data_IF_321045421530
#
_entry.id   IF_321045421530
#
_cell.length_a   1.000
_cell.length_b   1.000
_cell.length_c   1.000
_cell.angle_alpha   90.00
_cell.angle_beta   90.00
_cell.angle_gamma   90.00
#
_symmetry.space_group_name_H-M   'P 1'
#
loop_
_entity.id
_entity.type
_entity.pdbx_description
1 polymer ?
#
# COMPACT_ATOMS: atom_id res chain seq x y z
N UNK A 1 6.40 -8.30 13.21
CA UNK A 1 8.00 -8.79 13.10
C UNK A 1 9.11 -7.64 12.22
N UNK A 2 8.54 -6.76 11.29
CA UNK A 2 9.90 -5.32 10.90
C UNK A 2 10.15 -4.25 12.47
N UNK A 3 9.01 -4.18 13.37
CA UNK A 3 9.72 -3.36 14.49
C UNK A 3 10.90 -4.33 15.49
N UNK A 4 10.47 -5.51 15.45
CA UNK A 4 11.64 -6.34 16.13
C UNK A 4 12.64 -6.53 15.91
N UNK A 5 13.14 -7.31 14.64
CA UNK A 5 13.81 -7.07 13.70
C UNK A 5 14.71 -6.04 13.52
N UNK A 6 14.13 -4.73 13.65
CA UNK A 6 14.55 -3.39 13.22
C UNK A 6 15.63 -2.82 14.53
N UNK A 7 14.42 -3.79 15.62
CA UNK A 7 15.02 -3.13 17.06
C UNK A 7 16.16 -4.08 17.47
N UNK A 8 16.12 -5.23 17.12
CA UNK A 8 17.51 -6.32 17.22
C UNK A 8 18.76 -5.83 16.09
N UNK A 9 18.49 -5.13 14.81
CA UNK A 9 19.89 -5.17 14.34
C UNK A 9 19.63 -3.45 14.59
N UNK A 10 19.30 -2.88 15.07
CA UNK A 10 19.68 -1.56 15.66
C UNK A 10 20.50 -1.43 16.89
N UNK A 11 20.41 -2.62 18.01
CA UNK A 11 21.35 -2.47 19.26
C UNK A 11 22.64 -3.41 18.77
N UNK A 12 22.29 -4.13 17.53
CA UNK A 12 23.99 -5.03 17.36
C UNK A 12 24.93 -3.76 16.59
N UNK A 13 23.92 -2.87 15.91
CA UNK A 13 24.82 -1.73 15.15
C UNK A 13 25.15 -0.61 15.76
N UNK A 14 24.28 -0.36 16.88
CA UNK A 14 24.42 0.35 18.02
C UNK A 14 25.79 0.19 18.45
N UNK A 15 25.84 -1.25 19.55
CA UNK A 15 27.18 -1.46 20.20
C UNK A 15 28.43 -1.66 19.34
N UNK A 16 28.32 -2.18 17.68
CA UNK A 16 28.91 -1.82 17.11
C UNK A 16 29.91 -0.29 16.50
N UNK A 17 29.43 -0.09 16.29
CA UNK A 17 29.52 1.70 16.46
C UNK A 17 30.01 2.00 17.33
N UNK A 18 29.32 1.99 18.65
CA UNK A 18 29.89 2.60 20.24
C UNK A 18 31.41 2.02 20.02
N UNK A 19 31.97 0.70 19.58
CA UNK A 19 32.86 0.37 19.70
C UNK A 19 34.00 0.60 19.02
N UNK A 20 33.95 1.05 18.06
CA UNK A 20 34.46 1.74 17.04
C UNK A 20 34.85 3.16 16.72
N UNK A 21 34.12 4.16 17.44
CA UNK A 21 33.84 5.45 16.93
C UNK A 21 33.78 6.02 18.19
N UNK A 22 33.60 5.20 19.47
CA UNK A 22 33.48 6.30 20.83
C UNK A 22 32.49 7.55 21.08
N UNK A 23 31.52 6.74 20.30
CA UNK A 23 30.17 7.60 20.31
C UNK A 23 28.95 6.98 21.01
N UNK A 24 28.17 8.34 21.37
CA UNK A 24 27.37 7.90 23.01
C UNK A 24 25.73 6.81 22.07
N UNK A 25 25.99 5.78 22.83
CA UNK A 25 24.88 4.45 22.21
C UNK A 25 23.94 5.05 21.94
N UNK A 26 23.20 6.05 22.64
CA UNK A 26 21.39 6.27 22.54
C UNK A 26 21.02 6.88 20.95
N UNK A 27 22.19 8.10 20.52
CA UNK A 27 21.94 8.44 19.28
C UNK A 27 22.07 7.94 18.24
N UNK A 28 23.07 6.76 18.59
CA UNK A 28 23.11 5.89 17.67
C UNK A 28 22.29 4.70 17.68
N UNK A 29 21.88 4.26 18.25
CA UNK A 29 20.77 3.33 18.58
C UNK A 29 19.13 3.83 17.41
N UNK A 30 19.35 5.00 17.99
CA UNK A 30 17.72 5.77 17.42
C UNK A 30 17.84 6.12 15.67
N UNK A 31 18.79 6.32 15.43
CA UNK A 31 19.57 6.25 13.80
C UNK A 31 19.91 4.97 13.13
N UNK A 32 20.17 3.89 13.47
CA UNK A 32 20.22 2.43 13.07
C UNK A 32 18.87 2.02 13.44
N UNK A 33 18.05 2.66 13.98
CA UNK A 33 16.35 1.66 14.74
C UNK A 33 15.73 1.97 13.28
N UNK A 34 15.63 3.91 13.10
CA UNK A 34 15.28 4.57 12.10
C UNK A 34 15.57 4.09 10.78
N UNK A 35 16.70 3.60 10.58
CA UNK A 35 17.10 3.15 9.41
C UNK A 35 16.56 2.15 8.84
N UNK A 36 16.43 0.69 9.88
CA UNK A 36 16.27 -0.27 9.64
C UNK A 36 14.67 -0.25 9.50
N UNK A 37 14.12 0.44 11.01
CA UNK A 37 12.65 0.41 10.39
C UNK A 37 11.83 0.82 9.50
N UNK A 38 12.75 2.23 9.38
CA UNK A 38 12.26 2.86 7.54
C UNK A 38 12.17 1.94 6.59
N UNK A 39 13.28 1.42 6.26
CA UNK A 39 13.65 0.88 5.28
C UNK A 39 13.08 -0.70 4.56
N UNK A 40 12.86 -1.48 6.17
CA UNK A 40 11.28 -2.58 6.40
C UNK A 40 10.49 -2.22 6.03
N UNK A 41 9.85 -0.89 6.37
CA UNK A 41 8.31 -0.96 5.84
C UNK A 41 8.16 -0.73 4.70
N UNK A 42 9.00 0.02 4.06
CA UNK A 42 8.77 0.12 2.94
C UNK A 42 9.16 -0.78 1.76
N UNK A 43 10.52 -1.25 1.82
CA UNK A 43 11.10 -2.55 0.75
C UNK A 43 10.19 -3.96 1.10
N UNK A 44 9.79 -4.65 2.39
CA UNK A 44 9.28 -5.70 2.64
C UNK A 44 8.33 -5.47 2.23
N UNK A 45 7.19 -4.72 1.85
CA UNK A 45 5.56 -5.14 1.40
C UNK A 45 6.12 -5.34 -0.12
N UNK A 46 6.48 -4.14 -0.43
CA UNK A 46 7.24 -4.41 -1.92
C UNK A 46 7.71 -5.43 -2.55
N UNK A 47 8.31 -5.87 -2.00
CA UNK A 47 9.21 -7.26 -2.53
C UNK A 47 8.52 -8.31 -1.90
N UNK A 48 7.73 -8.37 -1.16
CA UNK A 48 6.41 -9.43 -1.14
C UNK A 48 5.52 -9.46 -2.15
N UNK A 49 5.12 -8.28 -2.34
CA UNK A 49 4.03 -8.20 -3.70
C UNK A 49 4.10 -8.31 -4.41
N UNK A 50 5.42 -7.78 -4.67
CA UNK A 50 5.99 -8.50 -6.30
C UNK A 50 6.71 -9.63 -6.44
N UNK A 51 6.75 -10.64 -5.11
CA UNK A 51 6.99 -11.96 -5.89
C UNK A 51 5.77 -13.02 -5.63
N UNK A 52 4.93 -12.17 -5.75
CA UNK A 52 3.35 -12.95 -6.27
C UNK A 52 3.22 -12.55 -7.66
N UNK A 53 3.54 -13.55 -8.62
CA UNK A 53 3.29 -13.49 -10.01
C UNK A 53 2.11 -12.75 -9.89
N UNK A 54 1.34 -11.66 -10.70
CA UNK A 54 0.60 -10.77 -11.22
C UNK A 54 0.81 -10.62 -12.61
N UNK A 55 -0.62 -10.60 -12.86
CA UNK A 55 -0.63 -9.59 -14.08
C UNK A 55 -0.28 -8.05 -13.86
N UNK A 56 0.39 -7.35 -14.19
CA UNK A 56 0.73 -5.72 -14.19
C UNK A 56 -0.39 -5.15 -14.74
N UNK A 57 -0.80 -4.57 -13.99
CA UNK A 57 -2.84 -3.82 -14.75
C UNK A 57 -2.36 -3.22 -15.96
N UNK A 58 -3.13 -3.09 -16.72
CA UNK A 58 -2.62 -2.55 -17.99
C UNK A 58 -3.53 -0.96 -17.20
N UNK A 59 -2.68 -0.30 -17.41
CA UNK A 59 -3.37 1.16 -17.13
C UNK A 59 -4.17 2.15 -18.08
N UNK A 60 -5.11 2.12 -17.59
CA UNK A 60 -6.45 2.81 -18.67
C UNK A 60 -6.13 4.24 -18.42
N UNK A 61 -6.54 5.53 -19.01
CA UNK A 61 -6.29 6.78 -19.14
C UNK A 61 -6.98 7.06 -17.73
N UNK A 62 -8.42 6.68 -17.35
CA UNK A 62 -9.24 7.10 -16.32
C UNK A 62 -8.40 6.55 -14.81
N UNK A 63 -7.38 5.49 -15.55
CA UNK A 63 -6.75 5.21 -13.53
C UNK A 63 -5.67 6.02 -13.21
N UNK A 64 -5.09 6.91 -14.23
CA UNK A 64 -4.25 7.93 -14.01
C UNK A 64 -4.29 9.14 -13.07
N UNK A 65 -5.60 9.49 -12.72
CA UNK A 65 -5.87 10.37 -12.22
C UNK A 65 -5.26 10.59 -10.44
N UNK A 66 -5.05 9.02 -9.69
CA UNK A 66 -4.40 9.32 -8.71
C UNK A 66 -3.15 9.20 -8.27
N UNK A 67 -2.42 8.38 -9.51
CA UNK A 67 -0.92 8.72 -9.88
C UNK A 67 -0.75 10.23 -10.05
N UNK A 68 -1.54 10.73 -11.00
CA UNK A 68 -0.84 12.17 -11.23
C UNK A 68 -0.99 13.57 -9.65
N UNK A 69 -2.25 12.67 -9.35
CA UNK A 69 -2.71 13.74 -8.28
C UNK A 69 -1.31 13.53 -6.80
N UNK A 70 -0.84 11.83 -6.89
CA UNK A 70 0.48 11.72 -6.02
C UNK A 70 1.53 12.86 -6.10
N UNK A 71 1.95 12.95 -8.14
CA UNK A 71 3.21 13.57 -8.56
C UNK A 71 2.82 14.97 -8.27
N UNK A 72 1.44 15.63 -8.03
CA UNK A 72 1.35 16.88 -8.05
C UNK A 72 1.60 16.90 -6.27
N UNK A 73 1.35 16.60 -5.07
CA UNK A 73 1.40 16.10 -4.03
C UNK A 73 3.02 16.00 -3.80
N UNK A 74 3.53 15.60 -4.07
CA UNK A 74 5.45 15.19 -4.18
C UNK A 74 5.74 16.58 -4.27
N UNK A 75 5.04 17.32 -5.53
CA UNK A 75 6.04 18.35 -5.81
C UNK A 75 5.52 19.80 -4.75
N UNK A 76 4.05 19.51 -4.22
CA UNK A 76 3.99 20.87 -3.14
C UNK A 76 4.54 20.58 -2.25
N UNK A 77 4.84 19.11 -1.59
CA UNK A 77 5.97 19.36 -0.35
C UNK A 77 7.10 19.78 -0.53
N UNK A 78 7.84 19.81 -2.47
CA UNK A 78 8.81 20.33 -1.88
C UNK A 78 8.96 22.04 -2.38
N UNK A 79 7.94 22.26 -2.70
CA UNK A 79 7.58 23.99 -3.31
C UNK A 79 7.00 24.60 -1.86
N UNK A 80 6.08 24.04 -0.98
CA UNK A 80 5.75 24.38 0.73
C UNK A 80 6.85 24.14 1.69
N UNK A 81 7.23 23.00 1.86
CA UNK A 81 8.31 22.84 2.58
C UNK A 81 8.07 22.50 4.10
N UNK A 82 8.63 22.62 4.66
CA UNK A 82 8.29 22.34 6.25
C UNK A 82 8.03 21.29 7.15
N UNK A 83 7.67 20.92 8.33
CA UNK A 83 7.39 19.70 8.48
C UNK A 83 6.79 19.12 8.49
N UNK A 84 5.02 19.36 8.21
CA UNK A 84 4.21 19.08 7.48
C UNK A 84 4.36 18.26 6.17
N UNK A 85 5.10 19.14 5.70
CA UNK A 85 5.16 18.81 3.79
C UNK A 85 5.09 17.50 3.82
N UNK A 86 6.11 16.18 4.60
CA UNK A 86 5.99 15.10 4.41
C UNK A 86 4.98 14.36 4.33
N UNK A 87 3.95 14.87 4.85
CA UNK A 87 2.44 14.32 5.00
C UNK A 87 1.62 14.35 3.52
N UNK A 88 1.37 15.57 3.07
CA UNK A 88 1.15 15.86 1.62
C UNK A 88 1.30 14.73 0.49
N UNK A 89 1.67 13.64 0.51
CA UNK A 89 1.42 12.91 -0.32
C UNK A 89 0.57 11.24 0.17
N UNK A 90 0.23 11.66 1.68
CA UNK A 90 -0.50 10.38 1.97
C UNK A 90 -2.21 10.67 1.88
N UNK A 91 -2.58 11.49 1.27
CA UNK A 91 -3.94 11.40 0.90
C UNK A 91 -4.18 11.16 -0.46
N UNK A 92 -3.11 11.05 -1.61
CA UNK A 92 -2.97 10.51 -2.51
C UNK A 92 -2.32 9.31 -2.81
N UNK A 93 -1.74 8.74 -2.02
CA UNK A 93 -0.97 7.05 -2.03
C UNK A 93 -2.33 6.56 -0.99
N UNK A 94 -3.28 7.00 -0.20
CA UNK A 94 -4.30 6.47 -0.15
C UNK A 94 -5.53 5.79 -1.24
N UNK A 95 -5.82 7.54 -1.86
CA UNK A 95 -6.72 7.24 -3.10
C UNK A 95 -5.83 6.10 -4.25
N UNK A 96 -4.75 6.66 -4.51
CA UNK A 96 -3.95 5.07 -4.76
C UNK A 96 -4.16 3.69 -4.69
N UNK A 97 -3.87 3.17 -3.33
CA UNK A 97 -4.86 2.58 -2.56
C UNK A 97 -5.90 1.78 -2.78
N UNK A 98 -6.96 2.50 -2.76
CA UNK A 98 -8.61 2.12 -3.17
C UNK A 98 -8.78 1.97 -4.61
N UNK A 99 -7.66 2.44 -5.63
CA UNK A 99 -8.05 2.33 -6.71
C UNK A 99 -6.93 1.43 -7.51
N UNK A 100 -5.99 0.91 -7.14
CA UNK A 100 -4.62 -0.04 -7.94
C UNK A 100 -4.58 -1.40 -6.44
N UNK A 101 -3.96 -1.96 -7.60
CA UNK A 101 -3.33 -3.20 -7.03
C UNK A 101 -2.64 -3.34 -5.62
N UNK A 102 -2.40 -3.99 -4.77
CA UNK A 102 -1.43 -3.97 -3.63
C UNK A 102 -0.14 -4.09 -4.31
N UNK A 103 0.33 -4.78 -5.37
CA UNK A 103 2.05 -4.43 -5.70
C UNK A 103 2.43 -2.99 -6.24
N UNK A 104 1.18 -2.47 -6.82
CA UNK A 104 1.12 -0.89 -7.27
C UNK A 104 1.14 0.13 -6.39
N UNK A 105 0.56 -0.14 -5.51
CA UNK A 105 0.66 0.59 -4.11
C UNK A 105 1.48 0.74 -3.39
N UNK A 106 2.08 -0.44 -3.11
CA UNK A 106 3.37 -0.76 -2.41
C UNK A 106 4.62 -0.10 -3.42
N UNK A 107 4.69 -0.61 -5.03
CA UNK A 107 6.07 -0.18 -5.20
C UNK A 107 5.95 2.02 -5.60
N UNK A 108 3.92 2.54 -5.43
CA UNK A 108 4.39 3.86 -5.10
C UNK A 108 4.56 4.45 -3.89
N UNK A 109 4.20 3.92 -2.98
CA UNK A 109 4.59 4.30 -1.60
C UNK A 109 5.96 4.06 -1.37
N UNK A 110 6.75 2.87 -1.96
CA UNK A 110 8.00 2.59 -1.29
C UNK A 110 8.38 3.81 -2.38
N UNK A 111 8.29 4.03 -3.74
CA UNK A 111 9.39 5.13 -4.49
C UNK A 111 8.94 6.48 -3.58
N UNK A 112 7.84 7.12 -3.57
CA UNK A 112 7.21 8.04 -2.63
C UNK A 112 8.33 8.13 -1.54
N UNK A 113 8.35 7.11 -0.85
CA UNK A 113 9.29 6.94 0.35
C UNK A 113 10.39 7.22 0.28
N UNK A 114 11.26 6.99 -0.45
CA UNK A 114 12.80 7.06 -1.07
C UNK A 114 12.77 8.32 -1.56
N UNK A 115 11.65 8.99 -2.32
CA UNK A 115 12.10 10.07 -2.76
C UNK A 115 12.04 11.83 -1.52
N UNK A 116 11.37 11.19 -0.47
CA UNK A 116 11.17 11.90 0.47
C UNK A 116 12.45 12.01 1.26
N UNK A 117 12.87 10.76 1.60
CA UNK A 117 14.24 10.60 2.27
C UNK A 117 15.33 11.50 1.80
N UNK A 118 15.54 10.97 0.48
CA UNK A 118 16.35 11.46 -0.44
C UNK A 118 16.18 13.35 -0.27
N UNK A 119 14.75 13.91 -0.53
CA UNK A 119 14.66 15.52 -0.11
C UNK A 119 15.30 15.64 0.60
N UNK A 120 14.66 15.37 1.95
CA UNK A 120 15.61 15.84 3.39
C UNK A 120 16.91 15.23 2.90
N UNK A 121 17.33 14.64 3.12
CA UNK A 121 19.01 14.27 3.29
C UNK A 121 19.51 15.44 2.11
N UNK A 122 19.14 15.79 1.37
CA UNK A 122 19.88 16.47 0.51
C UNK A 122 19.30 18.39 0.97
N UNK A 123 18.62 18.38 2.20
CA UNK A 123 17.97 19.74 2.80
C UNK A 123 17.40 20.25 1.51
N UNK A 124 16.61 19.65 1.05
CA UNK A 124 15.73 20.28 -0.01
C UNK A 124 14.15 20.64 0.49
N UNK A 125 13.71 19.65 1.22
CA UNK A 125 12.81 19.75 2.31
C UNK A 125 13.18 19.92 3.71
N UNK A 126 13.10 21.27 4.41
CA UNK A 126 13.76 21.84 5.85
C UNK A 126 12.95 21.42 6.43
N UNK A 127 12.85 20.36 7.50
CA UNK A 127 12.50 19.78 8.41
C UNK A 127 12.37 20.54 9.73
N UNK A 128 13.82 21.49 10.31
CA UNK A 128 14.33 21.80 11.07
C UNK A 128 13.33 22.62 11.70
N UNK A 129 12.34 22.19 12.69
CA UNK A 129 11.69 22.97 13.61
C UNK A 129 12.90 22.38 14.78
N UNK A 130 12.61 24.14 15.78
CA UNK A 130 13.83 23.88 17.20
C UNK A 130 13.20 23.11 17.73
N UNK A 131 13.62 22.40 17.91
CA UNK A 131 13.36 20.81 18.73
C UNK A 131 14.02 21.37 20.52
N UNK A 132 13.57 21.52 21.31
CA UNK A 132 14.25 21.16 22.35
C UNK A 132 15.32 20.14 23.31
N UNK A 133 15.42 19.10 22.06
CA UNK A 133 15.52 18.01 22.14
C UNK A 133 16.65 17.97 20.93
N UNK A 134 17.41 17.46 20.96
CA UNK A 134 19.12 17.08 19.74
C UNK A 134 18.74 16.09 19.09
N UNK A 135 17.90 15.92 18.47
CA UNK A 135 17.17 14.55 17.33
C UNK A 135 17.73 15.09 16.08
N UNK A 136 18.62 13.95 15.52
CA UNK A 136 18.55 14.38 14.05
C UNK A 136 17.83 14.53 13.60
N UNK A 137 17.36 15.03 12.31
CA UNK A 137 16.22 15.21 11.71
C UNK A 137 16.19 14.14 10.79
N UNK A 138 17.42 12.92 10.38
CA UNK A 138 16.87 12.46 9.58
C UNK A 138 15.89 11.10 10.31
N UNK A 139 16.56 11.05 11.42
CA UNK A 139 15.88 10.37 12.66
C UNK A 139 14.29 10.47 12.69
N UNK A 140 13.81 11.71 12.73
CA UNK A 140 12.26 12.33 12.62
C UNK A 140 11.90 11.67 11.05
N UNK A 141 12.55 12.64 10.37
CA UNK A 141 11.82 12.35 8.66
C UNK A 141 11.83 10.18 8.69
N UNK A 142 12.83 9.81 9.14
CA UNK A 142 12.61 8.45 8.23
C UNK A 142 11.60 7.62 9.27
N UNK A 143 11.55 7.90 10.71
CA UNK A 143 10.34 7.14 11.39
C UNK A 143 8.76 8.32 10.67
N UNK A 144 8.42 9.39 10.19
CA UNK A 144 7.62 9.99 10.09
C UNK A 144 6.73 9.47 8.74
N UNK A 145 8.00 9.26 7.43
CA UNK A 145 7.83 8.62 6.30
C UNK A 145 7.44 7.48 6.41
N UNK A 146 8.08 6.51 7.39
CA UNK A 146 7.58 5.24 7.82
C UNK A 146 6.26 4.86 8.63
N UNK A 147 5.75 6.02 9.35
CA UNK A 147 4.78 5.81 10.17
C UNK A 147 3.58 5.86 9.28
N UNK A 148 3.38 6.95 8.12
CA UNK A 148 2.72 7.60 6.78
C UNK A 148 2.24 6.18 5.76
N UNK A 149 3.62 5.60 5.55
CA UNK A 149 3.56 4.75 4.64
C UNK A 149 3.00 3.72 4.57
N UNK A 150 2.48 2.84 6.64
CA UNK A 150 1.70 1.94 6.85
C UNK A 150 0.05 2.05 6.73
N UNK A 151 -0.11 3.26 6.57
CA UNK A 151 -1.63 3.14 6.50
C UNK A 151 -2.27 3.14 4.58
N UNK A 152 -1.28 3.64 3.55
CA UNK A 152 -1.96 3.02 2.44
C UNK A 152 -1.55 1.72 1.96
N UNK A 153 -0.48 1.32 2.64
CA UNK A 153 -0.35 0.13 2.99
C UNK A 153 -1.29 -1.01 2.95
N UNK A 154 -1.64 -1.24 4.77
CA UNK A 154 -3.11 -1.88 5.01
C UNK A 154 -4.19 -0.95 4.57
N UNK A 155 -4.27 -0.04 3.91
CA UNK A 155 -5.90 0.01 2.94
C UNK A 155 -5.68 -0.57 2.15
N UNK A 156 -4.69 -1.04 1.06
CA UNK A 156 -4.57 -1.86 0.05
C UNK A 156 -5.03 -2.72 0.30
N UNK A 157 -4.16 -3.45 0.72
CA UNK A 157 -4.24 -4.83 1.41
C UNK A 157 -6.01 -5.46 2.06
N UNK A 158 -6.37 -4.13 2.54
CA UNK A 158 -7.60 -4.25 3.12
C UNK A 158 -8.78 -3.96 2.54
N UNK A 159 -8.70 -3.48 0.88
CA UNK A 159 -9.44 -3.29 0.05
C UNK A 159 -9.24 -3.99 -1.01
N UNK A 160 -8.46 -4.96 -1.16
CA UNK A 160 -8.12 -6.19 -1.75
C UNK A 160 -8.78 -7.30 -1.09
N UNK A 161 -8.51 -7.64 0.29
CA UNK A 161 -9.55 -8.54 1.32
C UNK A 161 -11.20 -8.84 0.80
N UNK A 162 -11.47 -7.42 0.83
CA UNK A 162 -12.97 -7.25 0.91
C UNK A 162 -13.14 -7.50 -0.58
N UNK A 163 -12.54 -7.20 -1.71
CA UNK A 163 -12.94 -7.14 -3.02
C UNK A 163 -12.83 -8.71 -3.17
N UNK A 164 -11.93 -9.41 -2.05
CA UNK A 164 -12.09 -11.31 -2.51
C UNK A 164 -13.10 -11.64 -1.77
N UNK A 165 -13.37 -11.35 -0.85
CA UNK A 165 -14.64 -11.93 0.31
C UNK A 165 -16.17 -11.44 -1.06
N UNK A 166 -16.26 -10.68 -0.85
CA UNK A 166 -17.04 -9.85 -1.82
C UNK A 166 -17.20 -11.48 -3.40
N UNK A 167 -16.16 -11.05 -4.30
CA UNK A 167 -16.51 -12.02 -5.11
C UNK A 167 -17.28 -13.55 -4.87
N UNK A 168 -16.05 -14.10 -3.28
CA UNK A 168 -16.95 -15.58 -2.64
C UNK A 168 -18.24 -15.50 -2.56
N UNK A 169 -19.02 -14.46 -1.81
CA UNK A 169 -20.00 -14.28 -1.55
C UNK A 169 -21.15 -13.96 -2.85
N UNK A 170 -20.40 -13.43 -4.10
CA UNK A 170 -21.74 -13.87 -4.91
C UNK A 170 -21.49 -14.71 -5.89
N UNK A 171 -20.36 -15.23 -5.87
CA UNK A 171 -20.12 -16.65 -6.58
C UNK A 171 -21.29 -17.61 -5.33
N UNK A 172 -21.54 -17.88 -4.69
CA UNK A 172 -22.09 -18.31 -3.25
C UNK A 172 -23.73 -18.42 -3.31
N UNK A 173 -23.72 -16.93 -3.41
CA UNK A 173 -25.20 -16.19 -3.76
C UNK A 173 -25.56 -16.89 -5.48
N UNK A 174 -24.93 -17.03 -6.66
CA UNK A 174 -25.41 -17.01 -7.92
C UNK A 174 -25.32 -18.65 -8.00
N UNK A 175 -24.77 -19.67 -7.34
CA UNK A 175 -24.70 -21.23 -7.54
C UNK A 175 -25.44 -21.76 -6.33
N UNK A 176 -26.77 -22.49 -6.12
CA UNK A 176 -27.00 -23.94 -5.25
C UNK A 176 -25.97 -24.18 -4.98
N UNK A 177 -25.83 -24.37 -3.33
CA UNK A 177 -24.87 -25.32 -2.80
C UNK A 177 -24.75 -27.00 -2.93
N UNK A 178 -25.99 -27.16 -3.11
CA UNK A 178 -25.80 -28.97 -3.41
C UNK A 178 -26.33 -29.25 -4.57
N UNK A 179 -26.92 -28.78 -5.17
CA UNK A 179 -27.24 -29.28 -6.94
C UNK A 179 -26.09 -28.53 -7.61
N UNK A 180 -24.93 -27.46 -7.37
CA UNK A 180 -24.17 -26.56 -8.08
C UNK A 180 -24.41 -25.68 -9.76
N UNK A 181 -25.51 -26.03 -9.72
CA UNK A 181 -26.84 -25.21 -10.57
C UNK A 181 -26.74 -23.91 -10.16
N UNK A 182 -26.84 -22.90 -11.14
CA UNK A 182 -27.58 -21.55 -10.81
C UNK A 182 -28.38 -21.38 -9.99
N UNK A 183 -28.53 -20.70 -8.71
CA UNK A 183 -29.69 -20.29 -7.58
C UNK A 183 -30.73 -19.50 -8.73
N UNK A 184 -31.75 -19.04 -8.27
CA UNK A 184 -32.99 -18.29 -8.77
C UNK A 184 -32.02 -16.87 -8.84
N UNK A 185 -31.31 -16.20 -8.14
CA UNK A 185 -30.32 -14.97 -8.38
C UNK A 185 -29.56 -15.16 -9.42
N UNK A 186 -28.39 -16.23 -9.33
CA UNK A 186 -27.93 -16.37 -10.37
C UNK A 186 -28.24 -16.68 -11.85
N UNK A 187 -29.35 -17.11 -12.30
CA UNK A 187 -29.79 -17.35 -13.02
C UNK A 187 -30.71 -15.84 -13.48
N UNK A 188 -31.25 -15.19 -12.62
CA UNK A 188 -31.46 -13.93 -13.18
C UNK A 188 -30.23 -13.10 -14.01
N UNK A 189 -29.14 -12.99 -12.99
CA UNK A 189 -27.55 -12.54 -13.49
C UNK A 189 -27.54 -12.97 -14.75
N UNK A 190 -27.31 -14.06 -14.64
CA UNK A 190 -26.89 -14.89 -16.28
C UNK A 190 -27.68 -14.42 -17.44
N UNK A 191 -29.47 -14.49 -17.19
CA UNK A 191 -29.69 -13.94 -18.23
C UNK A 191 -30.02 -12.55 -18.61
N UNK A 192 -29.17 -11.53 -17.84
CA UNK A 192 -29.11 -10.34 -18.20
C UNK A 192 -27.34 -10.05 -18.73
N UNK A 193 -26.79 -11.18 -18.83
CA UNK A 193 -25.90 -11.03 -19.23
C UNK A 193 -25.38 -10.36 -21.19
N UNK A 194 -24.19 -9.60 -21.47
CA UNK A 194 -24.42 -9.84 -22.88
C UNK A 194 -24.41 -10.16 -24.09
N UNK A 195 -23.19 -11.33 -23.45
CA UNK A 195 -23.50 -12.56 -24.66
C UNK A 195 -24.98 -13.32 -24.80
N UNK A 196 -26.10 -13.39 -23.75
CA UNK A 196 -27.12 -13.87 -24.01
C UNK A 196 -27.97 -13.12 -24.68
N UNK A 197 -27.55 -11.62 -24.58
CA UNK A 197 -28.53 -10.71 -25.11
C UNK A 197 -28.25 -10.31 -26.73
N UNK A 198 -27.67 -11.38 -26.86
CA UNK A 198 -26.94 -11.45 -28.83
C UNK A 198 -27.14 -12.60 -29.23
N UNK A 199 -27.71 -13.50 -28.57
CA UNK A 199 -28.09 -14.69 -29.15
C UNK A 199 -30.00 -15.06 -29.52
N UNK A 200 -29.77 -15.31 -31.02
CA UNK A 200 -30.68 -14.58 -31.44
C UNK A 200 -31.68 -16.11 -31.26
N UNK A 201 -32.27 -16.81 -30.92
CA UNK A 201 -32.68 -17.95 -30.56
C UNK A 201 -32.46 -17.97 -29.10
N UNK A 202 -33.46 -18.08 -27.43
CA UNK A 202 -33.11 -18.97 -26.77
C UNK A 202 -34.48 -19.97 -26.45
N UNK A 203 -34.00 -21.14 -25.79
CA UNK A 203 -34.85 -22.05 -26.14
C UNK A 203 -34.34 -21.83 -23.81
N UNK A 204 -35.74 -22.02 -23.51
CA UNK A 204 -36.19 -22.63 -21.98
C UNK A 204 -36.65 -23.42 -21.66
N UNK A 205 -36.49 -24.40 -20.76
CA UNK A 205 -37.29 -25.47 -20.73
C UNK A 205 -37.05 -25.86 -19.07
N UNK A 206 -38.82 -25.89 -18.75
CA UNK A 206 -38.88 -25.69 -17.24
C UNK A 206 -39.54 -27.50 -17.10
N UNK A 207 -39.24 -28.01 -16.04
CA UNK A 207 -38.64 -28.91 -15.51
C UNK A 207 -39.75 -28.95 -14.17
N UNK A 208 -40.32 -29.54 -14.06
CA UNK A 208 -41.23 -29.93 -12.60
C UNK A 208 -41.17 -31.54 -12.35
N UNK A 209 -40.60 -32.26 -10.51
CA UNK A 209 -40.99 -33.13 -10.21
C UNK A 209 -42.20 -33.19 -9.58
N UNK A 210 -43.19 -34.16 -9.69
CA UNK A 210 -44.61 -34.26 -9.05
C UNK A 210 -43.97 -35.49 -8.30
N UNK A 211 -44.63 -35.56 -7.14
CA UNK A 211 -44.42 -36.60 -6.42
C UNK A 211 -45.29 -36.98 -6.22
#
# INVERSE_FOLDING_TARGET
>A
YCLIAALLCAIVGAIGSVSIDSLDFWPLLADWFSEQFSTGVLIVPCMLTLAIPGVLPRFKAEQMMPAIALIVSVIASVVIGGAGSLAFPLPALIWCAVRYTPQVTCLLTFVTGAVEVVLVANSVIDISVGSPFSIPQMFSARLGIATMAICPIMVSFSVAAINSLMKQVALRADFDFLTQVYSRSGLYEALKSPSLKQTQHLTVMLLDIDY
#
